data_IF_355607643112
#
_entry.id   IF_355607643112
#
_cell.length_a   1.000
_cell.length_b   1.000
_cell.length_c   1.000
_cell.angle_alpha   90.00
_cell.angle_beta   90.00
_cell.angle_gamma   90.00
#
_symmetry.space_group_name_H-M   'P 1'
#
loop_
_entity.id
_entity.type
_entity.pdbx_description
1 polymer ?
#
# COMPACT_ATOMS: atom_id res chain seq x y z
N UNK A 1 -57.64 -26.82 -19.83
CA UNK A 1 -56.34 -26.01 -19.59
C UNK A 1 -56.21 -26.01 -17.85
N UNK A 2 -54.94 -26.65 -17.76
CA UNK A 2 -53.68 -26.25 -17.35
C UNK A 2 -53.52 -25.12 -16.46
N UNK A 3 -52.79 -25.34 -15.53
CA UNK A 3 -51.92 -26.48 -14.69
C UNK A 3 -51.35 -26.34 -13.47
N UNK A 4 -50.60 -27.32 -12.58
CA UNK A 4 -49.68 -27.73 -12.07
C UNK A 4 -49.00 -26.62 -11.15
N UNK A 5 -49.37 -26.53 -9.68
CA UNK A 5 -48.33 -25.62 -9.22
C UNK A 5 -47.64 -26.95 -7.66
N UNK A 6 -47.81 -28.25 -7.95
CA UNK A 6 -46.80 -28.71 -6.60
C UNK A 6 -46.29 -27.60 -6.09
N UNK A 7 -45.91 -27.49 -5.16
CA UNK A 7 -44.77 -26.73 -4.07
C UNK A 7 -45.01 -27.79 -2.95
N UNK A 8 -43.36 -28.00 -2.70
CA UNK A 8 -42.85 -29.14 -1.89
C UNK A 8 -42.00 -28.61 -0.85
N UNK A 9 -42.34 -28.90 0.88
CA UNK A 9 -41.61 -29.10 1.56
C UNK A 9 -41.21 -27.89 1.88
N UNK A 10 -40.99 -27.46 3.45
CA UNK A 10 -41.14 -27.16 4.27
C UNK A 10 -39.37 -28.16 4.95
N UNK A 11 -38.05 -27.36 4.66
CA UNK A 11 -36.97 -27.79 5.40
C UNK A 11 -36.55 -26.91 6.24
N UNK A 12 -36.56 -26.91 8.04
CA UNK A 12 -35.33 -26.77 8.51
C UNK A 12 -34.47 -25.46 8.16
N UNK A 13 -34.96 -24.68 9.37
CA UNK A 13 -34.15 -23.60 10.26
C UNK A 13 -32.62 -24.42 10.98
N UNK A 14 -31.93 -23.63 11.24
CA UNK A 14 -30.87 -23.73 11.65
C UNK A 14 -29.38 -23.62 10.83
N UNK A 15 -27.91 -23.34 11.60
CA UNK A 15 -27.66 -22.37 12.55
C UNK A 15 -26.82 -20.67 12.53
N UNK A 16 -27.36 -20.29 13.48
CA UNK A 16 -26.43 -18.76 13.41
C UNK A 16 -25.07 -19.97 14.07
N UNK A 17 -23.96 -19.51 13.04
CA UNK A 17 -22.19 -19.53 13.79
C UNK A 17 -22.17 -18.03 14.23
N UNK A 18 -21.63 -18.23 16.06
CA UNK A 18 -21.38 -17.11 16.86
C UNK A 18 -19.84 -16.22 16.55
N UNK A 19 -20.20 -15.42 16.75
CA UNK A 19 -19.17 -13.99 17.07
C UNK A 19 -17.76 -14.79 17.40
N UNK A 20 -16.88 -14.18 16.63
CA UNK A 20 -15.98 -14.45 17.61
C UNK A 20 -14.88 -12.98 17.26
N UNK A 21 -16.00 -12.35 18.31
CA UNK A 21 -15.24 -10.74 18.80
C UNK A 21 -14.34 -11.18 19.38
N UNK A 22 -13.00 -11.17 19.13
CA UNK A 22 -11.79 -11.33 20.06
C UNK A 22 -11.64 -9.87 20.91
N UNK A 23 -11.93 -9.75 21.84
CA UNK A 23 -12.37 -8.39 22.88
C UNK A 23 -10.82 -8.64 23.29
N UNK A 24 -10.53 -7.18 22.35
CA UNK A 24 -8.81 -6.33 22.65
C UNK A 24 -8.86 -5.93 23.37
N UNK A 25 -8.41 -6.58 24.45
CA UNK A 25 -7.97 -5.52 25.29
C UNK A 25 -7.20 -4.44 25.03
N UNK A 26 -7.40 -3.46 26.05
CA UNK A 26 -6.44 -1.94 25.44
C UNK A 26 -5.46 -2.03 26.16
N UNK A 27 -4.54 -2.09 25.05
CA UNK A 27 -2.44 -2.31 25.49
C UNK A 27 -2.72 -0.90 25.75
N UNK A 28 -2.23 -0.63 27.05
CA UNK A 28 -1.64 0.56 28.17
C UNK A 28 -0.73 1.04 26.91
N UNK A 29 -0.69 2.54 26.70
CA UNK A 29 0.26 3.00 26.14
C UNK A 29 1.65 2.90 27.11
N UNK A 30 3.04 2.21 26.17
CA UNK A 30 4.02 1.79 26.43
C UNK A 30 4.50 3.25 25.50
N UNK A 31 5.37 4.00 26.98
CA UNK A 31 5.71 4.91 26.88
C UNK A 31 7.26 5.50 26.58
N UNK A 32 7.58 4.12 26.24
CA UNK A 32 9.24 3.99 26.06
C UNK A 32 9.38 3.35 24.63
N UNK A 33 8.30 3.22 23.20
CA UNK A 33 8.94 2.53 22.69
C UNK A 33 9.46 3.52 21.01
N UNK A 34 9.55 5.10 21.53
CA UNK A 34 9.99 5.97 20.45
C UNK A 34 11.02 5.69 19.29
N UNK A 35 11.91 5.42 20.14
CA UNK A 35 13.69 5.03 19.22
C UNK A 35 13.60 3.91 18.86
N UNK A 36 12.65 2.72 19.30
CA UNK A 36 12.96 1.19 18.37
C UNK A 36 11.93 1.53 17.44
N UNK A 37 10.66 1.89 17.63
CA UNK A 37 9.65 1.85 16.72
C UNK A 37 10.00 3.19 15.16
N UNK A 38 11.20 4.17 15.54
CA UNK A 38 11.70 4.99 14.11
C UNK A 38 12.78 3.93 13.68
N UNK A 39 13.40 3.04 14.16
CA UNK A 39 14.51 2.57 13.31
C UNK A 39 14.12 1.43 12.76
N UNK A 40 12.69 0.77 13.68
CA UNK A 40 11.70 -0.23 13.05
C UNK A 40 10.76 0.30 11.37
N UNK A 41 10.60 1.43 11.52
CA UNK A 41 10.10 2.18 10.66
C UNK A 41 10.91 1.97 9.44
N UNK A 42 12.13 2.74 9.76
CA UNK A 42 13.63 3.13 8.60
C UNK A 42 13.97 1.76 8.37
N UNK A 43 14.02 0.84 8.36
CA UNK A 43 14.06 -0.20 8.12
C UNK A 43 13.30 -0.60 7.11
N UNK A 44 11.96 -0.53 7.44
CA UNK A 44 10.77 -0.77 6.74
C UNK A 44 10.84 -0.34 5.71
N UNK A 45 11.02 1.17 5.48
CA UNK A 45 11.04 2.25 4.38
C UNK A 45 11.53 1.80 3.71
N UNK A 46 13.16 1.38 4.12
CA UNK A 46 14.28 0.88 3.38
C UNK A 46 13.90 -0.38 2.17
N UNK A 47 13.04 -1.44 3.15
CA UNK A 47 12.17 -2.73 2.48
C UNK A 47 11.32 -1.87 1.18
N UNK A 48 10.92 -0.77 1.63
CA UNK A 48 9.35 -0.27 0.38
C UNK A 48 10.29 0.13 -0.56
N UNK A 49 10.99 0.76 -0.28
CA UNK A 49 11.85 1.36 -1.30
C UNK A 49 12.93 0.75 -2.05
N UNK A 50 13.73 -0.74 -1.56
CA UNK A 50 14.49 -1.59 -2.46
C UNK A 50 14.07 -2.65 -3.06
N UNK A 51 12.82 -2.97 -2.72
CA UNK A 51 11.84 -4.18 -2.58
C UNK A 51 10.71 -4.11 -4.04
N UNK A 52 10.27 -2.59 -3.35
CA UNK A 52 8.71 -2.44 -3.98
C UNK A 52 8.97 -1.01 -5.13
N UNK A 53 9.86 -0.35 -5.20
CA UNK A 53 10.09 1.02 -5.16
C UNK A 53 9.41 2.21 -5.88
N UNK A 54 8.76 2.23 -4.37
CA UNK A 54 8.12 3.11 -3.60
C UNK A 54 8.26 4.66 -3.75
N UNK A 55 7.41 5.31 -4.12
CA UNK A 55 7.95 6.62 -3.77
C UNK A 55 7.59 7.30 -2.74
N UNK A 56 8.64 9.02 -1.81
CA UNK A 56 8.49 8.75 -0.62
C UNK A 56 7.28 8.91 0.34
N UNK A 57 6.24 9.13 -0.57
CA UNK A 57 4.79 9.35 -0.20
C UNK A 57 3.82 8.11 0.07
N UNK A 58 4.16 7.40 -0.85
CA UNK A 58 3.43 6.12 -0.91
C UNK A 58 4.55 5.50 0.32
N UNK A 59 6.01 4.96 0.45
CA UNK A 59 6.04 4.74 1.65
C UNK A 59 5.84 5.22 3.02
N UNK A 60 5.67 6.72 3.45
CA UNK A 60 4.96 7.45 4.52
C UNK A 60 3.44 6.27 4.73
N UNK A 61 2.78 6.49 3.66
CA UNK A 61 1.28 6.18 3.64
C UNK A 61 1.32 4.58 4.35
N UNK A 62 1.79 3.53 3.20
CA UNK A 62 2.14 2.32 3.79
C UNK A 62 2.63 2.01 5.15
N UNK A 63 3.65 3.02 5.81
CA UNK A 63 4.33 3.12 7.37
C UNK A 63 2.66 3.04 8.09
N UNK A 64 1.97 3.95 7.88
CA UNK A 64 1.26 4.45 8.42
C UNK A 64 -0.36 3.47 8.78
N UNK A 65 -0.45 2.99 7.35
CA UNK A 65 -1.81 2.30 6.54
C UNK A 65 -2.26 1.40 8.09
N UNK A 66 -3.17 1.13 8.25
CA UNK A 66 -3.84 0.53 9.15
C UNK A 66 -4.28 -1.21 8.79
N UNK A 67 -3.63 -1.32 7.44
CA UNK A 67 -3.70 -2.36 6.58
C UNK A 67 -2.13 -2.59 6.41
N UNK A 68 -1.30 -1.41 6.91
CA UNK A 68 0.26 -1.92 6.72
C UNK A 68 0.99 -1.85 7.57
N UNK A 69 1.82 -1.36 8.32
CA UNK A 69 2.63 -1.47 9.05
C UNK A 69 2.54 -0.89 11.02
N UNK A 70 1.05 -0.01 10.57
CA UNK A 70 0.47 1.23 11.80
C UNK A 70 1.29 1.30 12.94
N UNK A 71 2.82 1.67 11.76
CA UNK A 71 3.12 3.01 12.95
C UNK A 71 2.73 4.27 12.73
N UNK A 72 3.55 4.95 14.00
CA UNK A 72 2.85 6.30 14.40
C UNK A 72 3.39 7.16 13.52
N UNK A 73 2.65 8.30 13.11
CA UNK A 73 3.19 9.14 11.74
C UNK A 73 4.26 10.05 11.81
N UNK A 74 4.67 9.88 13.30
CA UNK A 74 6.02 10.41 13.75
C UNK A 74 7.17 9.32 13.45
N UNK A 75 7.19 7.91 13.34
CA UNK A 75 8.18 7.50 13.16
C UNK A 75 7.98 7.51 11.71
N UNK A 76 6.92 7.20 10.95
CA UNK A 76 6.64 6.98 9.46
C UNK A 76 7.83 8.04 8.86
N UNK A 77 7.52 9.72 9.44
CA UNK A 77 8.08 10.81 8.93
C UNK A 77 9.78 10.46 9.08
N UNK A 78 9.77 10.46 10.45
CA UNK A 78 11.22 10.47 10.66
C UNK A 78 12.05 9.03 9.70
N UNK A 79 11.39 7.78 9.36
CA UNK A 79 11.43 6.84 7.96
C UNK A 79 12.08 7.37 6.90
N UNK A 80 10.94 8.15 6.08
CA UNK A 80 11.28 8.72 4.98
C UNK A 80 11.74 10.05 4.92
N UNK A 81 12.36 10.82 5.80
CA UNK A 81 13.41 11.54 6.48
C UNK A 81 14.61 11.78 6.52
N UNK A 82 15.15 10.29 7.09
CA UNK A 82 16.07 9.88 7.05
C UNK A 82 16.32 8.52 6.27
N UNK A 83 15.98 8.33 5.41
CA UNK A 83 15.94 7.26 4.44
C UNK A 83 16.74 7.64 3.14
N UNK A 84 18.09 7.42 2.97
CA UNK A 84 18.61 7.65 1.75
C UNK A 84 18.37 6.49 0.68
N UNK A 85 17.35 7.33 0.05
CA UNK A 85 16.74 6.55 -1.19
C UNK A 85 17.10 7.51 -2.43
N UNK A 86 17.29 6.78 -3.59
CA UNK A 86 16.99 7.25 -5.06
C UNK A 86 15.80 7.63 -6.15
N UNK A 87 14.43 7.90 -5.22
CA UNK A 87 13.24 7.69 -5.39
C UNK A 87 13.74 8.15 -7.43
N UNK A 88 14.65 8.99 -7.94
CA UNK A 88 14.62 8.78 -9.42
C UNK A 88 14.62 7.06 -9.92
N UNK A 89 15.57 6.99 -8.96
CA UNK A 89 15.69 4.99 -9.26
C UNK A 89 14.39 4.28 -9.22
N UNK A 90 13.83 4.51 -8.27
CA UNK A 90 12.27 4.07 -7.82
C UNK A 90 11.36 4.42 -9.10
N UNK A 91 11.13 5.69 -9.44
CA UNK A 91 9.99 5.69 -10.10
C UNK A 91 10.69 5.39 -11.61
N UNK A 92 11.87 5.22 -12.13
CA UNK A 92 12.42 4.07 -13.35
C UNK A 92 12.39 2.86 -12.88
N UNK A 93 11.86 2.49 -11.64
CA UNK A 93 11.81 0.90 -11.51
C UNK A 93 10.20 0.70 -12.09
N UNK A 94 9.81 1.51 -11.61
CA UNK A 94 7.99 1.64 -11.53
C UNK A 94 7.55 1.91 -12.70
N UNK A 95 8.43 2.69 -14.17
CA UNK A 95 8.14 3.09 -14.84
C UNK A 95 8.46 1.70 -16.20
N UNK A 96 9.43 0.93 -15.62
CA UNK A 96 9.88 -0.22 -16.69
C UNK A 96 8.81 -1.79 -16.42
N UNK A 97 8.29 -1.24 -15.02
CA UNK A 97 7.47 -2.29 -14.51
C UNK A 97 6.05 -2.24 -15.47
N UNK A 98 5.76 -0.84 -15.74
CA UNK A 98 4.13 -0.29 -16.11
C UNK A 98 4.54 -0.74 -17.54
N UNK A 99 5.46 -0.30 -18.10
CA UNK A 99 5.88 -0.47 -19.75
C UNK A 99 6.02 -1.83 -19.88
N UNK A 100 6.61 -2.80 -19.26
CA UNK A 100 6.65 -4.65 -19.29
C UNK A 100 5.67 -5.19 -18.75
N UNK A 101 4.93 -4.78 -17.97
CA UNK A 101 3.51 -5.62 -17.84
C UNK A 101 1.82 -4.98 -18.19
N UNK A 102 2.11 -3.94 -18.90
CA UNK A 102 0.79 -2.74 -18.72
C UNK A 102 1.00 -2.79 -20.12
N UNK A 103 1.98 -2.40 -21.11
CA UNK A 103 2.39 -2.05 -22.30
C UNK A 103 1.80 -0.58 -22.13
N UNK A 104 1.99 0.11 -21.12
CA UNK A 104 1.79 1.61 -21.07
C UNK A 104 2.43 2.89 -22.13
N UNK A 105 1.91 3.51 -22.39
CA UNK A 105 2.44 4.68 -23.09
C UNK A 105 3.39 5.45 -22.29
N UNK A 106 4.59 6.05 -22.43
CA UNK A 106 5.71 6.78 -21.25
C UNK A 106 4.10 8.05 -21.01
N UNK A 107 3.33 8.51 -21.82
CA UNK A 107 2.17 9.82 -21.23
C UNK A 107 1.86 9.19 -19.74
N UNK A 108 1.26 7.75 -20.44
CA UNK A 108 0.47 7.22 -19.36
C UNK A 108 0.83 6.54 -18.13
N UNK A 109 2.27 6.51 -18.16
CA UNK A 109 3.60 5.92 -17.02
C UNK A 109 3.01 6.92 -16.49
N UNK A 110 3.99 8.66 -17.03
CA UNK A 110 3.92 9.71 -16.23
C UNK A 110 2.92 9.73 -15.10
N UNK A 111 1.40 9.70 -15.78
CA UNK A 111 0.48 10.32 -15.41
C UNK A 111 0.18 9.48 -14.13
N UNK A 112 0.62 7.86 -14.33
CA UNK A 112 0.33 6.58 -13.08
C UNK A 112 1.30 7.30 -11.91
N UNK A 113 2.73 7.25 -12.60
CA UNK A 113 3.24 7.41 -11.67
C UNK A 113 2.92 8.81 -10.44
N UNK A 114 2.75 9.50 -11.26
CA UNK A 114 1.95 11.30 -10.00
C UNK A 114 0.55 10.83 -9.85
N UNK A 115 -0.34 9.65 -9.72
CA UNK A 115 -1.63 9.26 -9.41
C UNK A 115 -1.60 9.40 -7.77
N UNK A 116 -2.47 10.64 -7.32
CA UNK A 116 -2.42 10.52 -5.67
C UNK A 116 -3.41 9.31 -5.36
N UNK A 117 -4.07 8.04 -5.95
CA UNK A 117 -4.48 7.14 -5.73
C UNK A 117 -3.55 5.93 -5.83
N UNK A 118 -2.38 5.56 -6.23
CA UNK A 118 -1.33 4.79 -6.40
C UNK A 118 -0.03 5.15 -5.56
N UNK A 119 0.78 5.55 -7.15
CA UNK A 119 2.27 5.63 -6.46
C UNK A 119 2.50 7.05 -6.26
N UNK A 120 2.14 8.03 -6.00
CA UNK A 120 2.36 9.26 -5.61
C UNK A 120 3.89 9.75 -5.89
N UNK A 121 4.78 9.39 -6.80
CA UNK A 121 5.62 9.90 -7.52
C UNK A 121 5.76 11.77 -7.32
N UNK A 122 6.36 12.43 -7.27
CA UNK A 122 6.46 13.79 -7.42
C UNK A 122 6.69 13.89 -9.17
N UNK A 123 5.94 14.77 -9.58
CA UNK A 123 6.34 15.17 -11.09
C UNK A 123 7.99 15.33 -11.48
N UNK A 124 8.42 16.05 -10.92
CA UNK A 124 9.98 15.71 -11.64
C UNK A 124 10.56 14.26 -11.40
N UNK A 125 10.24 13.50 -10.50
CA UNK A 125 10.88 12.11 -10.66
C UNK A 125 10.16 10.97 -11.36
N UNK A 126 8.53 11.15 -11.50
CA UNK A 126 8.29 10.71 -13.05
C UNK A 126 8.48 11.21 -14.18
N UNK A 127 8.70 12.69 -14.51
CA UNK A 127 9.40 13.16 -15.61
C UNK A 127 10.74 12.66 -16.29
N UNK A 128 11.65 12.69 -14.88
CA UNK A 128 13.12 12.00 -14.91
C UNK A 128 12.75 10.13 -15.36
N UNK A 129 11.44 9.00 -14.92
CA UNK A 129 11.17 8.15 -15.04
C UNK A 129 11.52 7.80 -16.57
N UNK A 130 10.34 8.90 -16.75
CA UNK A 130 9.68 8.84 -18.66
C UNK A 130 10.74 8.84 -19.69
N UNK A 131 11.68 10.18 -19.31
CA UNK A 131 12.81 10.50 -19.74
C UNK A 131 13.98 9.28 -19.73
N UNK A 132 14.27 8.67 -18.97
CA UNK A 132 15.10 7.69 -19.21
C UNK A 132 14.33 5.84 -19.52
N UNK A 133 13.34 5.99 -19.57
CA UNK A 133 12.65 4.59 -20.04
C UNK A 133 13.41 3.93 -20.88
N UNK A 134 13.90 4.54 -22.31
CA UNK A 134 14.41 4.38 -23.83
C UNK A 134 15.59 4.00 -23.77
N UNK A 135 16.29 4.25 -22.34
CA UNK A 135 18.00 4.92 -22.59
C UNK A 135 18.81 3.56 -22.80
#
# INVERSE_FOLDING_TARGET
>A
MNGDKTKTDTSATSATSSSQTQEQKPEEPKKESAPAEYTSALNKAKTYSDMMHMSKQGIYEQLTSEAGEKFKPEAAQYAVDNLKADYNANALAKAKDYQKTMSMSPDAIRDQLTSDADEKFTPEEAQYAVDNLNK
#
